data_IF_703997903181
#
_entry.id   IF_703997903181
#
_cell.length_a   1.000
_cell.length_b   1.000
_cell.length_c   1.000
_cell.angle_alpha   90.00
_cell.angle_beta   90.00
_cell.angle_gamma   90.00
#
_symmetry.space_group_name_H-M   'P 1'
#
loop_
_entity.id
_entity.type
_entity.pdbx_description
1 polymer ?
#
# COMPACT_ATOMS: atom_id res chain seq x y z
N UNK A 1 -13.54 -8.97 31.56
CA UNK A 1 -12.45 -9.02 30.30
C UNK A 1 -12.27 -7.64 29.64
N UNK A 2 -13.29 -7.05 29.07
CA UNK A 2 -13.29 -6.08 28.28
C UNK A 2 -12.31 -4.72 28.76
N UNK A 3 -12.77 -4.47 30.36
CA UNK A 3 -11.94 -3.29 30.43
C UNK A 3 -9.99 -3.35 30.99
N UNK A 4 -9.70 -4.60 31.28
CA UNK A 4 -8.58 -5.06 30.90
C UNK A 4 -7.97 -4.93 29.65
N UNK A 5 -8.78 -5.44 28.67
CA UNK A 5 -8.47 -5.21 26.94
C UNK A 5 -8.18 -3.56 26.76
N UNK A 6 -9.07 -2.45 27.31
CA UNK A 6 -9.04 -1.45 26.87
C UNK A 6 -8.02 -0.94 27.89
N UNK A 7 -7.64 -1.39 29.19
CA UNK A 7 -6.28 -0.75 29.56
C UNK A 7 -5.07 -1.29 29.26
N UNK A 8 -5.21 -2.75 28.71
CA UNK A 8 -3.68 -2.89 27.70
C UNK A 8 -3.87 -2.19 26.41
N UNK A 9 -5.00 -1.68 25.78
CA UNK A 9 -4.82 -0.70 24.53
C UNK A 9 -4.34 0.53 25.03
N UNK A 10 -5.22 0.91 25.73
CA UNK A 10 -3.99 2.14 26.33
C UNK A 10 -2.89 2.28 26.59
N UNK A 11 -2.19 1.15 27.69
CA UNK A 11 -1.09 1.04 27.71
C UNK A 11 0.28 1.02 26.50
N UNK A 12 -0.13 0.22 25.54
CA UNK A 12 0.13 0.05 23.95
C UNK A 12 0.20 1.29 23.41
N UNK A 13 -0.91 1.92 23.03
CA UNK A 13 -0.80 3.39 22.87
C UNK A 13 -0.15 4.29 23.63
N UNK A 14 -0.20 4.63 24.73
CA UNK A 14 1.06 5.34 25.69
C UNK A 14 2.50 4.97 25.01
N UNK A 15 2.73 3.50 24.98
CA UNK A 15 4.05 2.96 24.53
C UNK A 15 4.75 3.29 23.63
N UNK A 16 3.44 3.30 21.85
CA UNK A 16 3.49 3.28 21.12
C UNK A 16 4.19 5.22 20.56
N UNK A 17 3.20 6.03 21.63
CA UNK A 17 3.79 7.57 21.73
C UNK A 17 5.02 7.61 21.84
N UNK A 18 5.83 6.98 23.01
CA UNK A 18 6.87 7.27 23.38
C UNK A 18 7.68 6.72 22.30
N UNK A 19 7.76 5.98 22.16
CA UNK A 19 8.75 5.28 21.25
C UNK A 19 8.88 6.06 19.83
N UNK A 20 7.48 6.63 19.28
CA UNK A 20 7.70 7.80 17.92
C UNK A 20 8.23 8.52 18.52
N UNK A 21 8.34 9.38 19.59
CA UNK A 21 8.98 10.51 20.07
C UNK A 21 10.08 10.82 20.37
N UNK A 22 10.46 9.68 21.14
CA UNK A 22 11.99 8.95 21.20
C UNK A 22 12.61 9.10 19.82
N UNK A 23 12.37 8.29 18.78
CA UNK A 23 12.55 7.75 17.34
C UNK A 23 12.50 9.51 16.86
N UNK A 24 11.18 10.26 16.68
CA UNK A 24 11.08 11.59 16.25
C UNK A 24 12.53 12.49 17.15
N UNK A 25 12.90 12.52 18.97
CA UNK A 25 13.82 13.21 19.56
C UNK A 25 15.46 13.09 18.42
N UNK A 26 15.90 11.79 18.14
CA UNK A 26 16.85 11.35 17.47
C UNK A 26 17.33 12.07 16.25
N UNK A 27 16.29 12.75 15.55
CA UNK A 27 16.39 13.11 14.06
C UNK A 27 17.56 13.88 14.07
N UNK A 28 17.80 14.60 15.14
CA UNK A 28 18.95 15.78 15.15
C UNK A 28 20.46 15.43 14.70
N UNK A 29 20.56 15.98 13.63
CA UNK A 29 22.25 15.63 13.11
C UNK A 29 23.16 16.13 14.03
N UNK A 30 23.99 15.40 14.45
CA UNK A 30 24.92 15.82 15.71
C UNK A 30 26.63 15.17 14.37
N UNK A 31 27.34 15.96 14.21
CA UNK A 31 28.16 15.25 13.94
C UNK A 31 28.65 13.72 12.58
N UNK A 32 27.40 14.03 12.19
CA UNK A 32 27.39 12.88 11.02
C UNK A 32 26.76 13.53 9.73
N UNK A 33 26.79 13.25 8.79
CA UNK A 33 26.33 13.42 7.40
C UNK A 33 24.39 13.09 7.50
N UNK A 34 24.10 14.13 6.92
CA UNK A 34 23.04 14.32 6.83
C UNK A 34 22.45 13.27 5.84
N UNK A 35 21.11 12.73 5.85
CA UNK A 35 21.51 11.53 4.51
C UNK A 35 19.19 12.09 4.44
N UNK A 36 18.81 11.58 3.35
CA UNK A 36 17.18 12.00 2.85
C UNK A 36 17.44 10.32 3.06
N UNK A 37 15.77 10.23 4.08
CA UNK A 37 15.15 8.56 4.44
C UNK A 37 13.80 9.25 3.55
N UNK A 38 13.38 10.11 4.33
CA UNK A 38 11.99 10.62 4.24
C UNK A 38 11.33 11.29 2.69
N UNK A 39 10.31 11.53 2.56
CA UNK A 39 9.26 12.02 1.14
C UNK A 39 10.40 13.90 1.26
N UNK A 40 10.01 14.61 0.09
CA UNK A 40 10.35 15.75 0.00
C UNK A 40 9.98 16.71 0.72
N UNK A 41 10.44 17.47 1.54
CA UNK A 41 10.31 18.49 2.58
C UNK A 41 10.39 17.82 3.93
N UNK A 42 10.23 16.84 4.17
CA UNK A 42 10.63 15.74 5.70
C UNK A 42 12.54 16.09 6.34
N UNK A 43 12.52 16.39 7.15
CA UNK A 43 13.67 16.24 7.90
C UNK A 43 14.98 15.69 7.17
N UNK A 44 16.11 15.63 7.42
CA UNK A 44 17.27 15.12 7.10
C UNK A 44 17.96 14.52 8.42
N UNK A 45 18.18 12.84 8.35
CA UNK A 45 18.63 12.35 9.18
C UNK A 45 19.99 11.85 9.39
N UNK A 46 20.75 11.68 10.56
CA UNK A 46 22.25 11.31 10.79
C UNK A 46 22.03 10.01 9.50
N UNK A 47 23.32 9.50 8.96
CA UNK A 47 23.38 8.59 8.12
C UNK A 47 23.30 7.08 9.13
N UNK A 48 23.55 6.93 10.57
CA UNK A 48 24.05 6.02 11.03
C UNK A 48 22.63 5.64 12.14
N UNK A 49 21.60 6.54 12.12
CA UNK A 49 20.34 6.76 12.89
C UNK A 49 19.41 5.17 12.12
N UNK A 50 19.13 5.13 11.47
CA UNK A 50 18.48 3.44 11.10
C UNK A 50 19.73 2.18 11.67
N UNK A 51 20.53 2.57 11.91
CA UNK A 51 21.71 1.12 12.34
C UNK A 51 21.18 1.45 13.70
N UNK A 52 21.63 2.67 14.98
CA UNK A 52 21.01 2.59 16.30
C UNK A 52 19.76 2.33 16.26
N UNK A 53 18.66 2.54 16.08
CA UNK A 53 17.32 1.71 15.90
C UNK A 53 17.16 0.63 15.99
N UNK A 54 17.98 -0.31 14.66
CA UNK A 54 17.75 -1.43 14.17
C UNK A 54 18.95 -2.08 15.54
N UNK A 55 19.50 -2.00 15.67
CA UNK A 55 20.11 -2.38 17.29
C UNK A 55 19.47 -2.68 18.57
N UNK A 56 18.83 -1.30 18.84
CA UNK A 56 17.96 -1.18 19.87
C UNK A 56 16.66 -1.93 19.78
N UNK A 57 16.16 -2.05 18.93
CA UNK A 57 14.92 -2.36 18.48
C UNK A 57 15.06 -4.49 17.86
N UNK A 58 16.18 -4.57 18.12
CA UNK A 58 16.63 -5.88 17.11
C UNK A 58 15.79 -6.26 15.92
N UNK A 59 16.17 -5.45 14.63
CA UNK A 59 15.73 -5.38 13.79
C UNK A 59 16.44 -5.47 12.49
N UNK A 60 15.90 -5.50 11.35
CA UNK A 60 16.94 -5.43 10.34
C UNK A 60 16.88 -4.18 10.13
N UNK A 61 18.93 -3.38 9.53
CA UNK A 61 18.94 -2.10 9.11
C UNK A 61 17.74 -1.33 8.56
N UNK A 62 17.21 -2.82 7.20
CA UNK A 62 16.26 -2.24 5.80
C UNK A 62 15.17 -1.99 7.00
N UNK A 63 14.15 -2.83 7.73
CA UNK A 63 13.16 -2.52 8.51
C UNK A 63 12.70 -0.84 9.44
N UNK A 64 14.55 -0.60 10.03
CA UNK A 64 14.81 0.49 10.62
C UNK A 64 14.72 1.39 9.60
N UNK A 65 15.19 1.82 9.13
CA UNK A 65 15.32 2.23 7.69
C UNK A 65 13.76 2.99 7.43
N UNK A 66 12.87 1.74 7.23
CA UNK A 66 11.73 1.97 6.75
C UNK A 66 10.48 2.69 8.08
N UNK A 67 11.14 2.31 8.88
CA UNK A 67 10.24 3.15 10.19
C UNK A 67 11.08 4.70 10.49
N UNK A 68 12.51 5.10 10.42
CA UNK A 68 12.54 6.46 10.68
C UNK A 68 11.88 7.27 9.25
N UNK A 69 11.90 6.34 8.18
CA UNK A 69 11.32 7.08 7.13
C UNK A 69 9.58 7.69 7.44
N UNK A 70 9.34 6.63 7.78
CA UNK A 70 7.64 6.66 8.09
C UNK A 70 7.45 7.28 9.60
N UNK A 71 8.22 7.77 10.09
CA UNK A 71 8.08 8.58 11.60
C UNK A 71 8.65 9.80 10.77
N UNK A 72 9.55 10.53 10.19
CA UNK A 72 9.80 11.40 9.80
C UNK A 72 9.04 11.89 8.70
N UNK A 73 8.29 11.20 8.15
CA UNK A 73 7.06 11.72 7.18
C UNK A 73 6.08 11.89 8.15
N UNK A 74 5.15 10.80 8.84
CA UNK A 74 4.24 11.35 9.41
C UNK A 74 4.83 13.02 10.41
N UNK A 75 5.63 13.03 11.14
CA UNK A 75 5.55 14.20 11.96
C UNK A 75 5.81 15.14 11.23
N UNK A 76 6.56 15.25 9.79
CA UNK A 76 6.57 16.71 9.29
C UNK A 76 5.77 17.33 8.04
N UNK A 77 4.96 15.87 7.68
CA UNK A 77 4.18 16.45 6.10
C UNK A 77 2.73 16.14 7.11
N UNK A 78 2.56 15.42 7.81
CA UNK A 78 1.16 15.15 8.53
C UNK A 78 1.17 15.51 9.94
N UNK A 79 0.82 16.49 10.39
CA UNK A 79 1.70 16.87 11.78
C UNK A 79 0.15 16.98 12.82
N UNK A 80 -0.95 17.10 12.09
CA UNK A 80 -2.39 16.65 12.65
C UNK A 80 -2.21 15.37 13.05
N UNK A 81 -2.14 14.77 12.26
CA UNK A 81 -2.56 12.95 12.07
C UNK A 81 -1.02 12.78 13.38
N UNK A 82 -0.05 13.11 13.27
CA UNK A 82 1.18 12.86 14.22
C UNK A 82 0.32 13.39 15.73
N UNK A 83 0.01 14.49 16.07
CA UNK A 83 -0.59 14.69 17.01
C UNK A 83 -1.66 13.86 17.64
N UNK A 84 -2.29 13.36 16.80
CA UNK A 84 -3.88 12.32 16.94
C UNK A 84 -2.80 10.96 17.74
N UNK A 85 -1.80 10.40 16.87
CA UNK A 85 -1.10 8.94 17.55
C UNK A 85 -0.45 9.46 18.91
N UNK A 86 0.29 10.50 19.30
CA UNK A 86 0.67 10.99 20.27
C UNK A 86 -0.46 11.05 21.37
N UNK A 87 -1.61 11.19 20.97
CA UNK A 87 -2.59 11.08 21.90
C UNK A 87 -3.35 9.74 21.95
N UNK A 88 -2.81 8.69 21.70
CA UNK A 88 -3.24 7.47 21.59
C UNK A 88 -4.74 7.48 20.76
N UNK A 89 -5.14 8.67 20.14
CA UNK A 89 -6.45 8.27 18.65
C UNK A 89 -6.51 7.19 17.52
N UNK A 90 -4.95 7.35 17.55
CA UNK A 90 -4.97 7.01 16.45
C UNK A 90 -3.49 5.86 15.78
N UNK A 91 -3.75 4.64 15.77
CA UNK A 91 -2.20 3.97 16.22
C UNK A 91 -1.41 3.68 15.07
N UNK A 92 -0.06 4.14 15.51
CA UNK A 92 0.96 3.97 14.55
C UNK A 92 1.00 3.38 13.15
N UNK A 93 0.53 2.21 13.08
CA UNK A 93 0.60 1.32 12.00
C UNK A 93 -0.49 1.80 11.16
N UNK A 94 -1.67 2.27 11.45
CA UNK A 94 -2.64 3.01 10.69
C UNK A 94 -2.13 4.28 10.22
N UNK A 95 -1.31 5.00 10.85
CA UNK A 95 -0.74 6.53 10.57
C UNK A 95 -0.08 6.55 9.74
N UNK A 96 0.81 5.34 9.36
CA UNK A 96 2.10 5.04 8.31
C UNK A 96 1.27 4.36 7.37
N UNK A 97 0.01 3.49 7.16
CA UNK A 97 -0.53 2.91 6.28
C UNK A 97 -0.81 3.94 5.45
N UNK A 98 -1.95 5.97 6.42
CA UNK A 98 -2.21 6.64 5.41
C UNK A 98 -1.23 7.27 4.79
N UNK A 99 0.27 7.84 5.37
CA UNK A 99 1.30 8.45 4.97
C UNK A 99 2.13 7.60 3.84
N UNK A 100 1.86 6.05 3.80
CA UNK A 100 2.43 5.42 2.61
C UNK A 100 1.51 6.14 1.46
N UNK A 101 0.32 5.50 1.90
CA UNK A 101 -1.14 5.83 0.94
C UNK A 101 -0.48 7.02 -0.09
N UNK A 102 -0.47 7.88 0.79
CA UNK A 102 -0.01 9.51 0.20
C UNK A 102 1.33 9.36 -0.58
N UNK A 103 2.12 9.03 -0.12
CA UNK A 103 3.31 8.97 -0.78
C UNK A 103 3.71 8.34 -1.80
N UNK A 104 2.59 7.47 -2.00
CA UNK A 104 2.83 6.93 -3.45
C UNK A 104 2.14 7.60 -4.98
N UNK A 105 2.09 8.88 -4.58
CA UNK A 105 1.63 9.83 -5.49
C UNK A 105 2.55 11.30 -5.22
N UNK A 106 3.93 11.22 -4.90
CA UNK A 106 4.65 11.85 -4.83
C UNK A 106 4.15 13.98 -4.09
N UNK A 107 3.08 13.82 -3.55
CA UNK A 107 2.59 14.92 -2.87
C UNK A 107 3.44 15.83 -2.80
N UNK A 108 3.53 17.12 -2.77
CA UNK A 108 4.54 18.22 -2.63
C UNK A 108 4.47 18.18 -0.73
N UNK A 109 5.09 18.94 -0.10
CA UNK A 109 4.78 18.80 1.79
C UNK A 109 3.47 20.25 1.61
N UNK A 110 3.28 20.87 0.93
CA UNK A 110 1.89 21.44 1.19
C UNK A 110 0.89 20.55 0.80
N UNK A 111 0.95 20.07 -0.47
CA UNK A 111 -0.15 18.93 -0.40
C UNK A 111 -1.09 17.66 0.47
N UNK A 112 0.42 17.38 1.07
CA UNK A 112 0.30 16.21 2.48
C UNK A 112 -0.04 17.69 3.47
N UNK A 113 0.25 18.77 3.61
CA UNK A 113 -0.49 19.29 4.72
C UNK A 113 -1.78 19.38 4.84
N UNK A 114 -2.39 19.57 3.54
CA UNK A 114 -3.82 20.20 2.88
C UNK A 114 -4.68 18.85 2.91
N UNK A 115 -4.05 17.78 2.73
CA UNK A 115 -4.66 16.33 2.68
C UNK A 115 -4.88 16.00 4.23
N UNK A 116 -3.75 16.79 5.38
CA UNK A 116 -3.68 16.05 6.61
C UNK A 116 -4.98 17.16 7.26
N UNK A 117 -4.65 18.25 6.76
CA UNK A 117 -6.09 19.38 7.30
C UNK A 117 -7.23 18.79 7.37
N UNK A 118 -7.60 18.54 6.03
CA UNK A 118 -9.24 18.14 5.79
C UNK A 118 -9.43 16.95 6.27
N UNK A 119 -8.48 15.86 6.56
CA UNK A 119 -8.89 14.50 7.67
C UNK A 119 -8.74 15.15 9.39
N UNK A 120 -8.08 15.99 9.18
CA UNK A 120 -8.14 16.06 10.79
C UNK A 120 -9.20 15.84 11.52
N UNK A 121 -10.42 16.40 11.72
CA UNK A 121 -11.56 16.44 12.54
C UNK A 121 -12.07 15.18 12.66
N UNK A 122 -11.50 14.01 11.74
CA UNK A 122 -11.91 12.49 11.22
C UNK A 122 -11.00 11.41 12.17
N UNK A 123 -9.63 12.21 12.44
CA UNK A 123 -8.90 10.79 12.86
C UNK A 123 -9.47 10.65 14.42
N UNK A 124 -9.55 9.48 14.98
CA UNK A 124 -10.17 8.44 15.73
C UNK A 124 -11.35 8.48 15.84
N UNK A 125 -12.58 9.25 15.02
CA UNK A 125 -13.87 9.63 14.64
C UNK A 125 -14.69 9.19 14.05
N UNK A 126 -14.22 8.31 12.91
CA UNK A 126 -14.79 7.38 12.12
C UNK A 126 -14.00 6.31 11.77
N UNK A 127 -14.61 4.85 11.30
CA UNK A 127 -13.88 3.87 11.34
C UNK A 127 -13.03 4.05 10.07
N UNK A 128 -11.80 3.29 10.41
CA UNK A 128 -10.56 3.73 9.22
C UNK A 128 -10.97 3.27 7.74
N UNK A 129 -11.61 2.22 7.23
CA UNK A 129 -11.97 1.98 5.92
C UNK A 129 -12.73 3.32 5.21
N UNK A 130 -13.32 3.37 6.08
CA UNK A 130 -14.30 5.00 5.59
C UNK A 130 -12.96 6.17 5.40
N UNK A 131 -11.84 6.54 6.66
CA UNK A 131 -10.90 7.10 6.53
C UNK A 131 -10.19 7.25 5.46
N UNK A 132 -9.76 5.87 5.41
CA UNK A 132 -8.77 5.45 3.79
C UNK A 132 -9.62 5.62 2.75
N UNK A 133 -10.52 5.88 2.26
CA UNK A 133 -11.47 6.37 1.32
C UNK A 133 -11.68 7.49 0.85
N UNK A 134 -11.54 8.24 1.77
CA UNK A 134 -12.28 9.84 1.96
C UNK A 134 -10.50 10.08 1.48
N UNK A 135 -9.35 9.65 1.96
CA UNK A 135 -8.14 9.61 1.98
C UNK A 135 -7.75 9.87 0.25
N UNK A 136 -8.09 8.58 -0.13
CA UNK A 136 -8.11 8.16 -1.75
C UNK A 136 -8.61 9.64 -2.03
N UNK A 137 -9.81 9.67 -2.18
CA UNK A 137 -10.47 10.86 -2.39
C UNK A 137 -9.85 12.19 -2.58
N UNK A 138 -9.56 12.51 -1.46
CA UNK A 138 -8.92 13.83 -1.36
C UNK A 138 -7.59 13.63 -2.03
N UNK A 139 -6.58 12.61 -2.32
CA UNK A 139 -5.43 12.77 -2.64
C UNK A 139 -5.97 12.51 -4.22
N UNK A 140 -6.84 12.24 -5.10
CA UNK A 140 -6.97 12.25 -6.27
C UNK A 140 -7.57 13.91 -6.62
N UNK A 141 -7.81 14.48 -5.47
CA UNK A 141 -8.26 16.26 -6.08
C UNK A 141 -6.87 16.92 -5.80
N UNK A 142 -6.29 16.63 -4.42
CA UNK A 142 -5.16 17.33 -4.04
C UNK A 142 -4.08 17.41 -5.23
N UNK A 143 -3.40 16.16 -5.31
CA UNK A 143 -2.56 15.62 -6.02
C UNK A 143 -2.72 15.47 -7.91
N UNK A 144 -4.00 16.07 -8.10
CA UNK A 144 -4.57 15.59 -9.66
C UNK A 144 -3.83 14.73 -10.56
N UNK A 145 -2.42 15.77 -10.73
CA UNK A 145 -1.66 16.15 -11.91
C UNK A 145 -0.40 14.81 -11.45
N UNK A 146 -0.27 14.25 -10.11
CA UNK A 146 0.52 13.57 -9.94
C UNK A 146 0.11 12.03 -9.74
N UNK A 147 -1.54 11.89 -9.63
CA UNK A 147 -2.02 11.01 -9.97
C UNK A 147 -2.20 10.64 -11.42
N UNK A 148 -1.92 11.40 -12.25
CA UNK A 148 -2.40 11.21 -13.44
C UNK A 148 -0.89 10.61 -14.34
N UNK A 149 -0.33 11.48 -13.54
CA UNK A 149 1.24 10.70 -14.39
C UNK A 149 1.92 9.89 -13.89
N UNK A 150 1.42 8.93 -12.42
CA UNK A 150 1.34 7.85 -12.04
C UNK A 150 0.76 6.56 -12.87
N UNK A 151 -0.64 7.29 -13.21
CA UNK A 151 -1.24 6.24 -13.74
C UNK A 151 -0.51 5.95 -15.23
N UNK A 152 -0.34 7.21 -15.87
CA UNK A 152 0.65 7.11 -17.23
C UNK A 152 1.80 6.18 -17.11
N UNK A 153 2.43 6.33 -15.82
CA UNK A 153 3.92 5.44 -15.94
C UNK A 153 3.36 4.13 -15.44
N UNK A 154 1.93 3.86 -14.56
CA UNK A 154 1.80 2.72 -14.67
C UNK A 154 0.88 1.95 -15.77
N UNK A 155 0.36 2.39 -16.71
CA UNK A 155 0.01 1.99 -18.33
C UNK A 155 1.11 1.97 -19.25
N UNK A 156 2.43 2.72 -18.89
CA UNK A 156 3.27 2.71 -19.90
C UNK A 156 4.29 0.81 -18.79
N UNK A 157 3.75 0.53 -18.08
CA UNK A 157 4.42 -0.22 -17.58
C UNK A 157 3.64 -1.94 -17.35
N UNK A 158 3.15 -1.97 -18.81
CA UNK A 158 2.03 -2.81 -18.35
C UNK A 158 3.15 -4.40 -19.16
N UNK A 159 2.79 -5.40 -19.08
CA UNK A 159 3.43 -6.38 -19.73
C UNK A 159 2.58 -8.01 -19.67
N UNK A 160 2.98 -8.62 -20.56
CA UNK A 160 2.10 -10.09 -20.64
C UNK A 160 3.54 -10.85 -20.78
N UNK A 161 4.17 -11.87 -20.22
CA UNK A 161 5.26 -12.73 -19.78
C UNK A 161 4.55 -13.93 -19.41
N UNK A 162 5.14 -15.32 -19.98
CA UNK A 162 5.29 -16.34 -19.65
C UNK A 162 6.46 -16.71 -18.57
N UNK A 163 6.59 -17.40 -17.71
CA UNK A 163 7.46 -17.98 -17.53
C UNK A 163 7.23 -19.81 -17.49
N UNK A 164 8.77 -20.15 -17.75
CA UNK A 164 9.11 -21.67 -17.34
C UNK A 164 8.71 -22.57 -15.84
N UNK A 165 8.36 -23.23 -15.67
CA UNK A 165 8.09 -23.57 -14.36
C UNK A 165 9.29 -24.81 -13.95
N UNK A 166 9.62 -25.43 -13.04
CA UNK A 166 10.47 -26.16 -12.47
C UNK A 166 9.27 -28.13 -13.24
N UNK A 167 8.15 -27.85 -13.08
CA UNK A 167 7.33 -28.86 -13.35
C UNK A 167 7.00 -28.72 -15.09
N UNK A 168 7.74 -30.05 -15.39
CA UNK A 168 7.34 -30.00 -16.74
C UNK A 168 5.85 -30.21 -17.10
N UNK A 169 5.56 -29.58 -18.73
CA UNK A 169 4.21 -29.40 -19.35
C UNK A 169 3.23 -28.44 -18.64
N UNK A 170 3.83 -27.21 -17.32
CA UNK A 170 3.15 -26.48 -16.95
C UNK A 170 4.04 -24.84 -17.06
N UNK A 171 3.16 -23.82 -17.32
CA UNK A 171 3.79 -22.45 -17.70
C UNK A 171 3.20 -21.77 -16.87
N UNK A 172 4.00 -20.42 -16.39
CA UNK A 172 3.17 -19.77 -15.43
C UNK A 172 3.04 -18.27 -16.64
N UNK A 173 2.06 -17.45 -16.40
CA UNK A 173 1.28 -16.37 -17.06
C UNK A 173 1.08 -15.42 -16.30
N UNK A 174 2.23 -14.55 -16.27
CA UNK A 174 2.05 -13.06 -15.25
C UNK A 174 1.63 -11.88 -16.64
N UNK A 175 0.46 -11.18 -15.73
CA UNK A 175 -0.02 -10.08 -16.70
C UNK A 175 -0.36 -8.69 -16.22
N UNK A 176 -0.15 -7.95 -16.69
CA UNK A 176 -0.24 -6.27 -16.07
C UNK A 176 -0.58 -5.49 -16.86
N UNK A 177 -2.30 -5.13 -17.23
CA UNK A 177 -3.43 -4.68 -18.31
C UNK A 177 -3.86 -3.63 -17.63
N UNK A 178 -4.73 -2.62 -18.18
CA UNK A 178 -5.25 -1.94 -17.20
C UNK A 178 -6.66 -2.50 -17.01
N UNK A 179 -6.87 -2.00 -15.54
CA UNK A 179 -8.09 -2.44 -15.20
C UNK A 179 -9.09 -3.15 -15.87
N UNK A 180 -9.76 -2.30 -16.76
CA UNK A 180 -11.18 -2.56 -17.25
C UNK A 180 -10.74 -3.48 -18.64
N UNK A 181 -9.46 -3.98 -18.85
CA UNK A 181 -9.35 -5.00 -19.70
C UNK A 181 -8.93 -6.37 -18.70
N UNK A 182 -8.69 -6.17 -17.69
CA UNK A 182 -8.27 -7.29 -16.86
C UNK A 182 -9.67 -7.81 -16.01
N UNK A 183 -10.39 -6.73 -15.68
CA UNK A 183 -12.24 -7.27 -15.44
C UNK A 183 -12.87 -7.91 -16.73
N UNK A 184 -12.39 -7.53 -17.92
CA UNK A 184 -12.95 -7.98 -19.19
C UNK A 184 -12.41 -9.41 -19.47
N UNK A 185 -11.22 -9.58 -19.24
CA UNK A 185 -10.37 -10.93 -19.65
C UNK A 185 -11.56 -12.01 -18.62
N UNK A 186 -11.46 -11.58 -16.74
CA UNK A 186 -11.50 -12.02 -15.73
C UNK A 186 -13.00 -12.53 -16.02
N UNK A 187 -13.93 -11.97 -16.52
CA UNK A 187 -15.67 -12.17 -16.91
C UNK A 187 -15.41 -13.36 -18.03
N UNK A 188 -14.28 -12.95 -18.71
CA UNK A 188 -14.65 -13.89 -20.63
C UNK A 188 -13.85 -15.31 -20.05
N UNK A 189 -12.84 -15.36 -18.99
CA UNK A 189 -12.43 -16.82 -18.43
C UNK A 189 -13.79 -17.03 -17.62
N UNK A 190 -14.06 -16.71 -17.27
CA UNK A 190 -14.91 -17.16 -16.01
C UNK A 190 -16.45 -17.71 -16.89
N UNK A 191 -16.94 -17.35 -17.98
CA UNK A 191 -17.95 -17.11 -18.49
C UNK A 191 -17.57 -18.63 -19.40
N UNK A 192 -16.47 -18.73 -20.04
CA UNK A 192 -16.24 -19.75 -20.99
C UNK A 192 -15.97 -21.12 -19.88
N UNK A 193 -15.27 -21.24 -18.38
CA UNK A 193 -14.63 -21.79 -18.09
C UNK A 193 -16.47 -22.28 -17.07
N UNK A 194 -17.69 -21.73 -16.88
CA UNK A 194 -18.70 -22.08 -16.96
C UNK A 194 -19.86 -23.19 -18.43
N UNK A 195 -18.93 -22.51 -19.57
CA UNK A 195 -19.70 -23.32 -20.80
C UNK A 195 -19.12 -24.53 -20.65
N UNK A 196 -17.35 -24.62 -20.04
CA UNK A 196 -16.52 -25.75 -20.47
C UNK A 196 -17.77 -27.37 -19.30
N UNK A 197 -18.15 -26.40 -18.29
CA UNK A 197 -18.74 -27.19 -17.35
C UNK A 197 -19.93 -27.57 -17.70
N UNK A 198 -20.82 -27.00 -18.63
CA UNK A 198 -21.64 -27.40 -19.49
C UNK A 198 -21.58 -28.80 -20.32
N UNK A 199 -20.68 -28.69 -21.20
CA UNK A 199 -20.11 -29.22 -21.93
C UNK A 199 -19.80 -30.56 -21.59
N UNK A 200 -19.49 -31.14 -20.24
CA UNK A 200 -19.37 -31.94 -19.61
C UNK A 200 -17.90 -31.85 -18.80
N UNK A 201 -17.03 -31.23 -18.70
CA UNK A 201 -15.93 -30.49 -18.59
C UNK A 201 -16.25 -30.73 -17.14
N UNK A 202 -15.18 -32.09 -15.64
CA UNK A 202 -15.36 -32.41 -14.63
C UNK A 202 -14.41 -31.99 -13.76
N UNK A 203 -13.62 -31.13 -14.49
CA UNK A 203 -12.53 -30.67 -13.55
C UNK A 203 -12.64 -29.50 -12.60
N UNK A 204 -11.82 -29.06 -11.78
CA UNK A 204 -12.46 -27.93 -10.33
C UNK A 204 -12.00 -26.85 -11.26
N UNK A 205 -12.83 -26.33 -10.54
CA UNK A 205 -12.76 -24.78 -11.04
C UNK A 205 -11.96 -24.17 -11.73
N UNK A 206 -10.40 -23.97 -10.79
CA UNK A 206 -9.73 -23.37 -11.50
C UNK A 206 -8.51 -23.70 -12.57
N UNK A 207 -8.46 -25.26 -12.59
CA UNK A 207 -8.05 -25.82 -13.82
C UNK A 207 -9.20 -26.23 -14.93
N UNK A 208 -10.62 -25.93 -14.90
CA UNK A 208 -11.33 -24.83 -16.06
C UNK A 208 -11.14 -23.64 -16.11
N UNK A 209 -10.69 -22.42 -15.72
CA UNK A 209 -9.83 -21.64 -15.93
C UNK A 209 -9.17 -21.37 -16.48
N UNK A 210 -8.06 -22.30 -16.44
CA UNK A 210 -6.73 -22.27 -16.82
C UNK A 210 -6.85 -22.54 -18.43
N UNK A 211 -8.27 -23.83 -18.57
CA UNK A 211 -8.28 -23.81 -19.93
C UNK A 211 -9.27 -23.17 -20.52
N UNK A 212 -9.92 -22.19 -19.98
CA UNK A 212 -10.74 -21.32 -20.60
C UNK A 212 -9.68 -20.56 -21.06
N UNK A 213 -8.74 -19.89 -20.19
CA UNK A 213 -7.75 -19.01 -20.89
C UNK A 213 -7.11 -19.44 -21.93
N UNK A 214 -6.49 -20.76 -21.81
CA UNK A 214 -6.03 -21.39 -23.28
C UNK A 214 -6.83 -21.36 -24.64
N UNK A 215 -8.36 -21.62 -24.37
CA UNK A 215 -9.29 -21.64 -25.21
C UNK A 215 -8.87 -19.98 -26.10
N UNK A 216 -8.67 -19.34 -25.23
CA UNK A 216 -8.61 -17.75 -25.83
C UNK A 216 -7.59 -17.51 -26.82
N UNK A 217 -6.45 -18.15 -26.98
CA UNK A 217 -5.49 -18.51 -27.53
C UNK A 217 -5.80 -19.21 -29.32
N UNK A 218 -7.00 -19.80 -29.41
CA UNK A 218 -7.63 -20.23 -30.15
C UNK A 218 -8.94 -19.28 -30.37
N UNK A 219 -9.03 -18.31 -31.34
CA UNK A 219 -10.33 -16.94 -31.69
C UNK A 219 -11.32 -18.11 -32.20
N UNK A 220 -11.26 -18.82 -33.20
CA UNK A 220 -12.57 -19.57 -33.16
C UNK A 220 -13.03 -19.99 -32.69
N UNK A 221 -12.53 -21.18 -31.78
CA UNK A 221 -12.83 -22.08 -30.53
C UNK A 221 -13.21 -20.84 -29.49
N UNK A 222 -12.54 -20.23 -29.01
CA UNK A 222 -13.32 -18.58 -27.99
C UNK A 222 -14.60 -18.50 -28.58
N UNK A 223 -14.96 -17.99 -30.05
CA UNK A 223 -16.30 -17.48 -30.93
C UNK A 223 -17.51 -18.56 -30.44
N UNK A 224 -16.85 -19.72 -30.65
CA UNK A 224 -17.76 -20.79 -30.39
C UNK A 224 -18.47 -21.29 -29.27
N UNK A 225 -17.12 -21.08 -28.16
CA UNK A 225 -18.01 -21.24 -26.76
C UNK A 225 -18.75 -20.00 -26.14
N UNK A 226 -18.71 -18.96 -26.94
CA UNK A 226 -19.38 -17.50 -26.06
C UNK A 226 -20.29 -17.33 -27.11
N UNK A 227 -20.91 -18.22 -27.86
CA UNK A 227 -22.26 -18.39 -28.65
C UNK A 227 -23.25 -19.06 -27.93
#
# INVERSE_FOLDING_TARGET
>A
AVDRLRHAQHLRRQADAIELQAIADELVVTNERAVRVGSDGAALVGEFLPLEIAATKAMSVTAATWLVRDVINLRDRHPMLWASVLQGHVPPYRAFQLTQLAARYHPSRAQAHDLDQRLASKYGRIGWARLMRLARGLIAIIAANNVQAAAETARAGRYVRTAVTEQPVVSELWARLDTADAQQLETTIATLAKTLAKQGDTDELDVRRAKALGTLATPGRAAALLQ
#
